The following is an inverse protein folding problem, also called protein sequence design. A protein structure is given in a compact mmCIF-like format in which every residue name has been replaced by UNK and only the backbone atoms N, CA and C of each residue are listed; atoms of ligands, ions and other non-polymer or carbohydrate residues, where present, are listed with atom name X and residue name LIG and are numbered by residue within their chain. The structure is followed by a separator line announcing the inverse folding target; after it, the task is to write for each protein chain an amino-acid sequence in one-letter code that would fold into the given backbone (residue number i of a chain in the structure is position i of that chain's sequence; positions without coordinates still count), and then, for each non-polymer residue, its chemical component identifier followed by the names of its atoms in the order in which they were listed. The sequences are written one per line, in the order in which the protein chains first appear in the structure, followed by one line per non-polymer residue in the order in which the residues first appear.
data_IF_592396572164
#
_entry.id   IF_592396572164
#
_cell.length_a   1.000
_cell.length_b   1.000
_cell.length_c   1.000
_cell.angle_alpha   90.00
_cell.angle_beta   90.00
_cell.angle_gamma   90.00
#
_symmetry.space_group_name_H-M   'P 1'
#
loop_
_entity.id
_entity.type
_entity.pdbx_description
1 polymer ?
#
# COMPACT_ATOMS: atom_id res chain seq x y z
N UNK A 1 3.85 34.22 -3.58
CA UNK A 1 4.65 32.82 -3.42
C UNK A 1 3.35 32.25 -4.10
N UNK A 2 3.14 30.89 -4.92
CA UNK A 2 1.69 30.02 -5.36
C UNK A 2 1.49 29.28 -4.06
N UNK A 3 0.49 29.38 -4.08
CA UNK A 3 -0.39 28.15 -3.01
C UNK A 3 -0.12 27.21 -3.60
N UNK A 4 0.15 25.93 -2.19
CA UNK A 4 0.51 24.87 -2.42
C UNK A 4 -1.24 24.55 -2.68
N UNK A 5 -0.84 23.37 -3.89
CA UNK A 5 -2.00 22.67 -4.71
C UNK A 5 -2.40 21.38 -3.85
N UNK A 6 -3.45 21.94 -3.56
CA UNK A 6 -4.32 20.59 -2.32
C UNK A 6 -4.99 20.21 -3.05
N UNK A 7 -4.86 19.83 -4.91
CA UNK A 7 -5.72 19.27 -5.34
C UNK A 7 -5.93 18.15 -6.19
N UNK A 8 -5.64 17.30 -5.75
CA UNK A 8 -6.04 16.23 -5.88
C UNK A 8 -6.05 14.92 -4.71
N UNK A 9 -6.77 14.45 -3.92
CA UNK A 9 -6.77 13.70 -2.87
C UNK A 9 -6.78 12.15 -4.05
N UNK A 10 -5.19 11.29 -3.64
CA UNK A 10 -5.32 9.71 -4.13
C UNK A 10 -6.36 9.18 -4.74
N UNK A 11 -6.37 8.95 -5.50
CA UNK A 11 -7.71 7.72 -5.81
C UNK A 11 -7.72 6.19 -4.89
N UNK A 12 -9.06 6.15 -4.02
CA UNK A 12 -8.83 5.44 -3.47
C UNK A 12 -8.40 3.95 -3.82
N UNK A 13 -6.91 3.16 -3.15
CA UNK A 13 -6.72 1.97 -3.82
C UNK A 13 -5.53 2.51 -4.54
N UNK A 14 -4.92 4.04 -4.80
CA UNK A 14 -3.73 4.01 -5.42
C UNK A 14 -2.43 4.79 -4.75
N UNK A 15 -1.12 4.11 -4.80
CA UNK A 15 -0.05 4.43 -4.25
C UNK A 15 0.45 5.13 -5.05
N UNK A 16 0.51 6.28 -5.00
CA UNK A 16 1.89 6.99 -6.16
C UNK A 16 3.14 7.15 -6.08
N UNK A 17 3.84 6.75 -7.18
CA UNK A 17 5.38 6.31 -7.01
C UNK A 17 5.90 7.36 -6.06
N UNK A 18 5.84 8.75 -6.16
CA UNK A 18 6.08 9.62 -5.24
C UNK A 18 5.85 9.23 -3.92
N UNK A 19 4.91 8.73 -3.19
CA UNK A 19 4.77 8.19 -1.66
C UNK A 19 5.64 6.85 -1.54
N UNK A 20 5.37 5.54 -2.85
CA UNK A 20 5.77 4.43 -3.17
C UNK A 20 7.35 4.01 -2.83
N UNK A 21 8.22 5.78 -3.40
CA UNK A 21 9.63 4.90 -3.20
C UNK A 21 10.34 5.51 -1.68
N UNK A 22 10.17 7.06 -1.37
CA UNK A 22 10.74 6.92 -0.24
C UNK A 22 9.91 5.79 1.32
N UNK A 23 8.81 5.47 1.00
CA UNK A 23 8.87 4.52 2.06
C UNK A 23 9.38 2.98 1.51
N UNK A 24 9.61 2.40 0.36
CA UNK A 24 10.24 1.72 0.00
C UNK A 24 11.70 1.29 0.72
N UNK A 25 12.06 3.11 0.43
CA UNK A 25 13.67 2.92 0.90
C UNK A 25 13.33 3.16 2.71
N UNK A 26 12.35 3.69 3.05
CA UNK A 26 12.26 3.44 4.45
C UNK A 26 12.19 2.06 5.03
N UNK A 27 11.63 0.89 4.72
CA UNK A 27 10.86 -0.06 5.09
C UNK A 27 11.93 -1.21 4.64
N UNK A 28 12.23 -0.99 3.43
CA UNK A 28 14.05 -1.51 3.36
C UNK A 28 14.94 -1.78 4.69
N UNK A 29 15.30 -0.65 4.92
CA UNK A 29 15.92 -0.64 6.18
C UNK A 29 15.64 -1.37 7.47
N UNK A 30 14.43 -1.53 7.81
CA UNK A 30 13.64 -2.58 8.31
C UNK A 30 13.78 -4.06 8.42
N UNK A 31 14.16 -4.38 7.34
CA UNK A 31 14.15 -6.35 6.88
C UNK A 31 15.24 -6.75 7.02
N UNK A 32 15.26 -8.01 7.14
CA UNK A 32 16.31 -8.87 7.18
C UNK A 32 16.19 -9.95 4.89
N UNK A 33 15.13 -9.47 4.83
CA UNK A 33 14.26 -9.82 3.43
C UNK A 33 14.05 -9.50 2.68
N UNK A 34 14.39 -8.24 2.09
CA UNK A 34 14.18 -7.08 1.32
C UNK A 34 13.85 -7.77 -0.27
N UNK A 35 14.95 -8.94 -0.38
CA UNK A 35 14.52 -9.86 -1.86
C UNK A 35 13.47 -10.82 -1.96
N UNK A 36 12.47 -10.76 -0.50
CA UNK A 36 11.60 -11.60 -0.58
C UNK A 36 10.34 -11.39 0.46
N UNK A 37 9.61 -10.70 -0.49
CA UNK A 37 8.70 -10.11 -0.29
C UNK A 37 7.08 -10.23 -0.56
N UNK A 38 5.74 -10.48 -0.02
CA UNK A 38 4.78 -11.40 -0.68
C UNK A 38 3.70 -9.83 -0.65
N UNK A 39 2.69 -10.65 -1.99
CA UNK A 39 1.87 -9.33 -2.50
C UNK A 39 0.85 -9.55 -3.05
N UNK A 40 -0.02 -9.32 -1.99
CA UNK A 40 -1.87 -9.34 -2.13
C UNK A 40 -2.42 -8.78 -3.45
N UNK A 41 -2.91 -9.23 -4.16
CA UNK A 41 -4.01 -8.62 -5.34
C UNK A 41 -5.27 -8.81 -5.38
N UNK A 42 -6.32 -8.45 -5.12
CA UNK A 42 -7.73 -8.50 -4.63
C UNK A 42 -8.11 -9.63 -6.37
N UNK A 43 -8.82 -10.38 -6.61
CA UNK A 43 -9.14 -11.19 -7.13
C UNK A 43 -10.35 -10.40 -8.09
N UNK A 44 -10.89 -9.83 -6.89
CA UNK A 44 -11.98 -9.14 -7.68
C UNK A 44 -11.69 -7.63 -8.77
N UNK A 45 -10.58 -7.58 -8.84
CA UNK A 45 -9.70 -6.62 -9.90
C UNK A 45 -10.29 -6.94 -11.61
N UNK A 46 -10.44 -6.35 -12.66
CA UNK A 46 -10.86 -6.41 -14.09
C UNK A 46 -9.54 -6.74 -14.54
N UNK A 47 -9.50 -7.87 -15.05
CA UNK A 47 -8.12 -8.24 -16.37
C UNK A 47 -7.35 -9.06 -15.80
N UNK A 48 -7.09 -9.34 -14.72
CA UNK A 48 -6.68 -10.54 -13.69
C UNK A 48 -6.45 -11.63 -14.63
N UNK A 49 -7.57 -12.12 -14.95
CA UNK A 49 -7.85 -13.64 -16.24
C UNK A 49 -7.39 -13.50 -17.30
N UNK A 50 -6.79 -12.30 -17.32
CA UNK A 50 -5.10 -12.04 -19.01
C UNK A 50 -3.95 -12.45 -17.83
N UNK A 51 -3.26 -12.33 -16.85
CA UNK A 51 -2.54 -13.39 -16.23
C UNK A 51 -2.37 -14.52 -16.50
N UNK A 52 -0.88 -14.79 -17.65
CA UNK A 52 -0.58 -16.23 -17.70
C UNK A 52 -1.06 -17.41 -16.44
N UNK A 53 -1.36 -18.47 -16.77
CA UNK A 53 -1.95 -19.21 -15.37
C UNK A 53 -2.57 -18.61 -14.43
N UNK A 54 -3.62 -18.19 -14.50
CA UNK A 54 -4.35 -17.37 -13.61
C UNK A 54 -5.37 -18.00 -13.03
N UNK A 55 -5.69 -19.03 -13.45
CA UNK A 55 -6.58 -20.24 -12.33
C UNK A 55 -5.65 -21.35 -11.49
N UNK A 56 -4.21 -21.39 -12.07
CA UNK A 56 -3.28 -21.99 -11.55
C UNK A 56 -2.66 -21.10 -9.80
N UNK A 57 -2.80 -19.56 -9.99
CA UNK A 57 -1.88 -18.51 -8.99
C UNK A 57 -2.60 -19.03 -7.69
N UNK A 58 -1.23 -18.64 -6.58
CA UNK A 58 -1.79 -18.99 -5.09
C UNK A 58 -2.90 -18.01 -4.34
N UNK A 59 -3.78 -18.88 -4.33
CA UNK A 59 -4.78 -17.56 -3.32
C UNK A 59 -4.48 -17.68 -2.32
N UNK A 60 -4.97 -16.32 -1.21
CA UNK A 60 -5.01 -16.46 0.10
C UNK A 60 -6.50 -15.49 0.32
N UNK A 61 -7.14 -16.30 1.45
CA UNK A 61 -8.42 -15.84 2.02
C UNK A 61 -8.35 -14.74 2.85
N UNK A 62 -9.20 -13.49 2.50
CA UNK A 62 -8.95 -12.77 3.96
C UNK A 62 -10.07 -12.69 4.02
N UNK A 63 -10.63 -11.69 5.03
CA UNK A 63 -12.01 -11.04 5.87
C UNK A 63 -13.14 -10.49 4.21
N UNK A 64 -13.82 -11.38 3.94
CA UNK A 64 -14.80 -10.73 2.90
C UNK A 64 -14.32 -10.66 1.54
N UNK A 65 -13.26 -11.08 1.03
CA UNK A 65 -12.25 -11.18 0.06
C UNK A 65 -11.10 -12.25 -0.29
N UNK A 66 -11.04 -12.20 -1.56
CA UNK A 66 -9.98 -13.15 -2.17
C UNK A 66 -8.74 -12.75 -2.66
N UNK A 67 -7.92 -12.54 -2.48
CA UNK A 67 -6.28 -12.21 -3.13
C UNK A 67 -5.36 -13.55 -3.45
N UNK A 68 -5.20 -12.94 -4.95
CA UNK A 68 -3.84 -13.27 -5.67
C UNK A 68 -2.00 -12.90 -4.57
N UNK A 69 -1.95 -14.19 -4.73
CA UNK A 69 -0.77 -13.79 -3.84
C UNK A 69 0.77 -14.25 -4.90
N UNK A 70 1.24 -12.91 -4.64
CA UNK A 70 2.60 -13.09 -5.91
C UNK A 70 3.78 -12.81 -4.37
N UNK A 71 5.00 -13.53 -5.27
CA UNK A 71 6.40 -13.12 -3.94
C UNK A 71 7.43 -12.52 -5.08
N UNK A 72 8.62 -11.28 -4.63
CA UNK A 72 9.35 -10.49 -5.44
C UNK A 72 9.84 -10.02 -3.93
N UNK A 73 10.90 -9.68 -4.65
CA UNK A 73 12.36 -7.88 -3.92
C UNK A 73 11.05 -6.93 -3.78
N UNK A 74 11.16 -5.95 -2.67
CA UNK A 74 10.79 -4.86 -2.33
C UNK A 74 10.82 -3.98 -3.24
N UNK A 75 11.88 -4.33 -4.06
CA UNK A 75 11.57 -2.87 -5.50
C UNK A 75 10.66 -3.68 -6.69
N UNK A 76 10.22 -4.58 -6.79
CA UNK A 76 9.16 -4.43 -7.04
C UNK A 76 7.65 -3.56 -7.48
N UNK A 77 7.67 -2.65 -6.10
CA UNK A 77 6.73 -1.64 -5.89
C UNK A 77 7.07 -0.38 -6.72
N UNK A 78 8.43 0.19 -6.83
CA UNK A 78 8.78 0.87 -7.77
C UNK A 78 9.44 0.90 -9.08
N UNK A 79 9.16 0.02 -9.67
CA UNK A 79 9.74 -0.52 -10.80
C UNK A 79 9.08 0.19 -12.13
N UNK A 80 7.78 -0.06 -12.08
CA UNK A 80 7.07 0.96 -13.05
C UNK A 80 6.63 2.43 -12.82
N UNK A 81 7.19 3.22 -11.75
CA UNK A 81 6.86 4.85 -11.64
C UNK A 81 6.70 5.78 -12.37
N UNK A 82 7.31 4.93 -13.94
CA UNK A 82 7.91 5.65 -14.90
C UNK A 82 7.54 5.39 -16.48
N UNK A 83 6.46 4.53 -16.30
CA UNK A 83 6.21 3.38 -17.46
C UNK A 83 4.69 3.96 -17.76
N UNK A 84 4.44 4.97 -18.80
CA UNK A 84 3.55 5.46 -19.17
C UNK A 84 2.30 4.54 -20.05
N UNK A 85 2.66 3.35 -20.30
CA UNK A 85 1.86 2.45 -21.06
C UNK A 85 1.39 1.22 -19.72
N UNK A 86 1.87 1.77 -18.36
CA UNK A 86 1.74 0.83 -17.71
C UNK A 86 -0.03 0.84 -17.14
N UNK A 87 -0.61 0.15 -17.69
CA UNK A 87 -1.89 0.41 -18.00
C UNK A 87 -2.86 -0.51 -17.05
N UNK A 88 -2.07 -1.25 -15.74
CA UNK A 88 -2.46 -1.89 -14.80
C UNK A 88 -2.45 -1.05 -13.35
N UNK A 89 -3.67 -0.36 -13.03
CA UNK A 89 -3.79 0.68 -12.26
C UNK A 89 -3.44 0.25 -10.57
N UNK A 90 -3.30 -0.84 -10.37
CA UNK A 90 -3.82 -1.46 -8.95
C UNK A 90 -2.25 -1.65 -8.36
N UNK A 91 -2.12 -1.04 -7.33
CA UNK A 91 -0.69 -1.81 -6.71
C UNK A 91 -0.88 -2.78 -5.71
N UNK A 92 -0.51 -3.64 -5.13
CA UNK A 92 -0.77 -4.84 -3.74
C UNK A 92 -1.92 -4.16 -3.33
N UNK A 93 -2.86 -4.37 -2.34
CA UNK A 93 -3.40 -4.07 -1.38
C UNK A 93 -2.57 -4.50 0.10
N UNK A 94 -1.87 -5.59 0.08
CA UNK A 94 -1.39 -6.01 1.13
C UNK A 94 -0.03 -6.89 0.72
N UNK A 95 0.90 -6.40 1.75
CA UNK A 95 2.47 -6.87 1.38
C UNK A 95 3.51 -6.43 2.58
N UNK A 96 4.27 -7.25 2.64
CA UNK A 96 4.87 -8.06 4.09
C UNK A 96 6.23 -8.57 3.34
N UNK A 97 7.41 -8.50 4.13
CA UNK A 97 8.53 -9.01 4.00
C UNK A 97 8.33 -10.12 4.48
N UNK A 98 9.29 -11.38 4.00
CA UNK A 98 9.33 -13.19 4.80
C UNK A 98 9.53 -13.07 6.31
N UNK A 99 10.14 -12.22 6.43
CA UNK A 99 10.88 -11.94 8.01
C UNK A 99 9.73 -11.16 8.71
N UNK A 100 8.43 -10.59 8.17
CA UNK A 100 7.41 -10.11 8.93
C UNK A 100 7.74 -9.06 9.61
N UNK A 101 9.02 -8.28 9.54
CA UNK A 101 9.17 -7.49 10.20
C UNK A 101 8.44 -5.89 9.94
N UNK A 102 7.45 -6.04 9.04
CA UNK A 102 6.76 -4.81 8.77
C UNK A 102 5.20 -5.17 7.84
N UNK A 103 4.03 -4.47 7.33
CA UNK A 103 3.28 -4.94 6.87
C UNK A 103 2.64 -3.83 6.52
N UNK A 104 2.03 -3.54 5.30
CA UNK A 104 1.70 -2.10 4.67
C UNK A 104 0.28 -2.71 3.87
N UNK A 105 -0.78 -1.87 3.77
CA UNK A 105 -2.10 -2.34 3.62
C UNK A 105 -2.78 -0.66 3.03
N UNK A 106 -3.02 -0.85 1.71
CA UNK A 106 -3.71 -0.37 0.91
C UNK A 106 -5.01 -0.58 0.07
N UNK A 107 -5.81 -0.59 1.19
CA UNK A 107 -6.97 -1.63 0.55
C UNK A 107 -8.00 0.12 -0.23
N UNK A 108 -8.54 -0.68 -1.20
CA UNK A 108 -9.40 0.29 -2.24
C UNK A 108 -10.71 0.69 -1.24
N UNK A 109 -11.15 0.20 -0.13
CA UNK A 109 -12.12 1.15 0.76
C UNK A 109 -11.38 2.14 1.74
N UNK A 110 -10.12 2.03 1.45
CA UNK A 110 -9.15 2.91 2.58
C UNK A 110 -8.79 4.40 1.91
N UNK A 111 -9.45 5.04 2.37
CA UNK A 111 -8.66 6.69 2.60
C UNK A 111 -7.29 7.19 2.65
N UNK A 112 -6.24 5.93 3.23
CA UNK A 112 -5.13 5.92 4.17
C UNK A 112 -4.41 5.06 3.74
N UNK A 113 -3.04 4.78 3.37
CA UNK A 113 -2.40 3.65 3.12
C UNK A 113 -1.80 3.46 4.88
N UNK A 114 -2.15 1.83 5.46
CA UNK A 114 -1.49 1.53 6.89
C UNK A 114 -0.28 1.58 6.88
N UNK A 115 1.08 1.60 7.66
CA UNK A 115 1.57 0.24 7.76
C UNK A 115 1.96 0.05 9.27
N UNK A 116 2.22 -0.79 9.43
CA UNK A 116 2.25 -1.96 10.66
C UNK A 116 4.34 -2.32 10.44
N UNK A 117 4.58 -1.90 11.76
CA UNK A 117 6.18 -2.61 11.95
C UNK A 117 6.47 -2.33 13.48
N UNK A 118 7.69 -2.73 13.93
CA UNK A 118 8.67 -2.01 14.92
C UNK A 118 8.26 -0.63 15.41
N UNK A 119 8.47 -0.32 16.70
CA UNK A 119 8.72 1.35 16.57
C UNK A 119 9.61 2.11 16.02
N UNK A 120 11.16 1.63 15.77
CA UNK A 120 11.74 2.10 14.90
C UNK A 120 11.35 2.25 13.61
N UNK A 121 10.72 1.71 13.35
CA UNK A 121 10.20 1.11 12.07
C UNK A 121 8.97 2.65 11.47
N UNK A 122 8.12 2.58 12.23
CA UNK A 122 7.41 3.56 12.49
C UNK A 122 8.16 5.24 12.72
N UNK A 123 8.96 5.28 13.82
CA UNK A 123 9.49 6.48 13.98
C UNK A 123 9.99 6.70 13.16
N UNK A 124 10.83 5.93 11.57
CA UNK A 124 11.45 6.19 10.78
C UNK A 124 10.85 6.68 9.42
N UNK A 125 9.69 6.14 9.51
CA UNK A 125 8.43 6.47 8.33
C UNK A 125 8.10 8.15 8.74
N UNK A 126 7.44 8.09 10.34
CA UNK A 126 6.90 9.80 10.79
C UNK A 126 8.62 10.68 10.63
N UNK A 127 9.52 10.46 10.69
CA UNK A 127 10.57 11.38 10.61
C UNK A 127 10.79 11.53 8.71
N UNK A 128 10.06 10.93 7.67
CA UNK A 128 10.70 11.04 6.67
C UNK A 128 9.87 12.20 5.83
N UNK A 129 10.56 12.92 5.74
CA UNK A 129 9.79 14.77 5.20
C UNK A 129 9.36 14.27 4.07
N UNK A 130 9.50 13.45 3.04
CA UNK A 130 9.09 13.24 1.89
C UNK A 130 7.47 12.15 1.48
N UNK A 131 7.15 11.79 3.44
CA UNK A 131 5.54 10.99 3.51
C UNK A 131 5.18 12.16 4.70
N UNK A 132 4.00 12.22 4.30
CA UNK A 132 2.95 12.89 4.87
C UNK A 132 2.54 11.53 5.93
N UNK A 133 2.84 11.24 7.14
CA UNK A 133 2.51 10.49 8.27
C UNK A 133 1.76 10.83 9.46
N UNK A 134 0.68 10.19 9.72
CA UNK A 134 0.20 10.49 11.03
C UNK A 134 0.37 9.19 11.45
N UNK A 135 0.64 9.10 13.17
CA UNK A 135 0.81 7.93 14.07
C UNK A 135 -0.90 7.86 14.14
N UNK A 136 -1.35 6.24 13.46
CA UNK A 136 -2.34 5.41 14.04
C UNK A 136 -1.93 4.37 15.20
N UNK A 137 -3.68 4.60 16.14
CA UNK A 137 -3.96 3.71 17.02
C UNK A 137 -4.83 2.32 16.50
N UNK A 138 -5.01 1.07 17.29
CA UNK A 138 -5.41 -0.24 16.60
C UNK A 138 -6.83 -0.10 16.82
N UNK A 139 -7.76 1.43 17.63
CA UNK A 139 -9.33 1.60 17.46
C UNK A 139 -9.76 2.41 17.00
N UNK A 140 -8.69 3.47 16.02
CA UNK A 140 -8.64 4.49 15.16
C UNK A 140 -10.08 3.77 14.13
N UNK A 141 -10.96 4.10 13.83
CA UNK A 141 -11.41 3.82 13.04
C UNK A 141 -10.86 4.24 11.51
N UNK A 142 -11.58 2.98 10.54
CA UNK A 142 -10.64 3.29 9.20
C UNK A 142 -11.34 2.95 8.26
N UNK A 143 -12.96 3.57 8.41
CA UNK A 143 -13.93 3.54 7.79
C UNK A 143 -14.54 5.48 6.80
N UNK A 144 -15.30 5.39 6.15
CA UNK A 144 -15.67 6.80 5.39
C UNK A 144 -16.15 7.79 6.33
N UNK A 145 -16.16 7.27 7.91
CA UNK A 145 -17.24 8.09 8.55
C UNK A 145 -16.26 8.44 9.54
N UNK A 146 -14.95 8.27 9.80
CA UNK A 146 -13.98 8.48 11.07
C UNK A 146 -13.62 9.94 11.22
N UNK A 147 -14.30 11.20 10.31
CA UNK A 147 -14.35 12.28 10.53
C UNK A 147 -15.65 12.84 10.88
N UNK A 148 -15.35 13.18 12.74
CA UNK A 148 -16.80 13.69 13.22
C UNK A 148 -16.67 15.17 13.01
N UNK A 149 -16.54 15.62 12.15
CA UNK A 149 -16.53 17.08 11.62
C UNK A 149 -17.83 17.11 10.79
N UNK A 150 -18.72 15.98 9.51
CA UNK A 150 -19.17 16.43 8.95
C UNK A 150 -20.97 15.84 9.19
N UNK A 151 -21.18 16.05 10.89
CA UNK A 151 -22.29 15.94 11.34
C UNK A 151 -22.75 17.24 11.28
N UNK A 152 -23.22 17.88 10.32
CA UNK A 152 -24.36 18.86 9.62
C UNK A 152 -23.85 19.62 8.31
N UNK A 153 -24.55 19.37 7.26
CA UNK A 153 -25.39 20.40 6.35
C UNK A 153 -26.26 19.28 5.70
#
# INVERSE_FOLDING_TARGET
MPNPDWGRAPEPGDLPGEVVEPMVRVLEEFTTTPERCWFCLWEGFGGLDLIPGFDELARVRGPGRQYLLFRGGIHVMVAWKDDPEHAWPQNPQLWWPHDHAWCVATDIDLDSTYVGGSNECIARLLAEPSLEVVPAQTDDRVDLGADGVNLNQ
#
